data_IF_967105282612
#
_entry.id   IF_967105282612
#
_cell.length_a   1.000
_cell.length_b   1.000
_cell.length_c   1.000
_cell.angle_alpha   90.00
_cell.angle_beta   90.00
_cell.angle_gamma   90.00
#
_symmetry.space_group_name_H-M   'P 1'
#
loop_
_entity.id
_entity.type
_entity.pdbx_description
1 polymer ?
#
# COMPACT_ATOMS: atom_id res chain seq x y z
N UNK A 1 7.64 16.24 -17.33
CA UNK A 1 7.16 15.12 -17.68
C UNK A 1 6.20 14.99 -17.42
N UNK A 2 5.25 14.18 -18.34
CA UNK A 2 3.91 13.47 -18.53
C UNK A 2 3.26 12.48 -17.42
N UNK A 3 2.82 12.44 -16.17
CA UNK A 3 2.34 11.32 -15.79
C UNK A 3 1.10 10.50 -16.01
N UNK A 4 1.37 9.45 -16.39
CA UNK A 4 0.27 8.53 -16.67
C UNK A 4 -0.23 7.56 -15.89
N UNK A 5 -1.66 7.22 -15.63
CA UNK A 5 -1.57 5.96 -15.44
C UNK A 5 -1.78 5.33 -16.37
N UNK A 6 -1.26 3.70 -16.12
CA UNK A 6 -0.61 2.25 -16.34
C UNK A 6 -1.51 1.86 -16.08
N UNK A 7 -1.69 0.19 -16.71
CA UNK A 7 -2.39 -0.93 -16.20
C UNK A 7 -2.71 -0.83 -14.37
N UNK A 8 -1.50 -0.63 -13.82
CA UNK A 8 -1.40 -0.57 -12.38
C UNK A 8 -1.40 0.13 -11.51
N UNK A 9 -1.77 1.64 -11.71
CA UNK A 9 -1.23 2.55 -11.12
C UNK A 9 -0.17 3.10 -12.14
N UNK A 10 0.44 4.06 -11.56
CA UNK A 10 1.71 4.96 -11.98
C UNK A 10 2.86 4.43 -11.05
N UNK A 11 3.52 3.72 -12.41
CA UNK A 11 5.47 3.10 -11.95
C UNK A 11 6.26 3.49 -12.05
N UNK A 12 7.45 3.17 -11.87
CA UNK A 12 8.93 3.56 -12.49
C UNK A 12 9.80 4.06 -11.45
N UNK A 13 11.75 3.89 -11.65
CA UNK A 13 12.23 4.68 -10.67
C UNK A 13 11.97 6.03 -10.23
N UNK A 14 12.42 5.70 -9.43
CA UNK A 14 12.30 7.22 -7.77
C UNK A 14 12.86 7.95 -8.42
N UNK A 15 14.15 7.80 -9.00
CA UNK A 15 14.66 8.98 -8.98
C UNK A 15 13.95 9.98 -10.58
N UNK A 16 13.22 9.42 -11.16
CA UNK A 16 12.75 9.79 -12.41
C UNK A 16 11.26 9.87 -12.55
N UNK A 17 10.83 8.92 -12.17
CA UNK A 17 9.56 8.86 -12.77
C UNK A 17 8.29 8.78 -11.23
N UNK A 18 8.80 8.28 -10.00
CA UNK A 18 7.88 8.18 -9.03
C UNK A 18 8.89 9.30 -7.92
N UNK A 19 8.95 10.37 -8.30
CA UNK A 19 10.19 11.32 -7.57
C UNK A 19 8.59 11.81 -6.24
N UNK A 20 9.70 12.09 -4.98
CA UNK A 20 8.66 12.99 -3.79
C UNK A 20 7.78 14.25 -4.95
N UNK A 21 8.34 15.09 -5.48
CA UNK A 21 7.72 15.71 -6.24
C UNK A 21 6.47 15.41 -7.05
N UNK A 22 6.70 14.38 -8.12
CA UNK A 22 5.59 13.55 -8.33
C UNK A 22 4.78 13.10 -7.40
N UNK A 23 4.75 12.56 -6.54
CA UNK A 23 4.03 11.61 -5.08
C UNK A 23 3.10 13.78 -4.93
N UNK A 24 4.14 14.48 -4.51
CA UNK A 24 3.55 15.90 -4.04
C UNK A 24 1.93 16.25 -4.40
N UNK A 25 2.45 16.01 -6.43
CA UNK A 25 1.18 16.71 -7.07
C UNK A 25 0.07 15.70 -7.50
N UNK A 26 0.33 14.40 -6.80
CA UNK A 26 -0.52 12.74 -7.22
C UNK A 26 -1.45 13.18 -6.31
N UNK A 27 -1.07 13.48 -5.21
CA UNK A 27 -1.42 13.59 -3.33
C UNK A 27 -2.79 15.15 -3.71
N UNK A 28 -2.17 15.82 -4.40
CA UNK A 28 -3.28 17.26 -4.73
C UNK A 28 -4.01 16.74 -5.84
N UNK A 29 -3.74 16.24 -7.38
CA UNK A 29 -4.73 16.16 -7.98
C UNK A 29 -5.58 15.08 -8.02
N UNK A 30 -5.06 13.66 -7.02
CA UNK A 30 -6.35 12.90 -6.76
C UNK A 30 -6.82 13.44 -5.10
N UNK A 31 -6.37 14.34 -4.33
CA UNK A 31 -7.53 14.67 -3.07
C UNK A 31 -8.28 15.88 -4.02
N UNK A 32 -8.31 16.75 -5.24
CA UNK A 32 -9.44 17.60 -5.84
C UNK A 32 -10.38 16.84 -6.40
N UNK A 33 -9.80 15.72 -7.40
CA UNK A 33 -10.88 15.20 -7.95
C UNK A 33 -11.36 14.10 -6.58
N UNK A 34 -10.98 13.71 -5.63
CA UNK A 34 -11.30 12.94 -4.78
C UNK A 34 -12.17 13.93 -3.77
N UNK A 35 -12.46 15.50 -3.61
CA UNK A 35 -13.52 16.13 -2.88
C UNK A 35 -14.34 15.81 -3.76
N UNK A 36 -14.26 16.13 -4.76
CA UNK A 36 -15.41 16.42 -6.37
C UNK A 36 -16.31 15.09 -5.91
N UNK A 37 -15.80 14.02 -5.59
CA UNK A 37 -16.64 12.56 -5.57
C UNK A 37 -17.14 12.41 -4.38
N UNK A 38 -16.86 13.58 -3.63
CA UNK A 38 -16.95 13.19 -1.87
C UNK A 38 -16.58 12.40 -1.34
N UNK A 39 -15.04 11.97 -1.32
CA UNK A 39 -14.54 11.70 -0.84
C UNK A 39 -13.16 12.27 -0.09
N UNK A 40 -13.71 11.99 1.74
CA UNK A 40 -12.94 13.04 2.62
C UNK A 40 -11.57 12.16 3.06
N UNK A 41 -11.34 11.32 3.20
CA UNK A 41 -10.22 10.44 4.09
C UNK A 41 -9.53 9.72 3.08
N UNK A 42 -8.24 9.73 3.18
CA UNK A 42 -7.30 8.75 2.29
C UNK A 42 -6.51 7.72 2.94
N UNK A 43 -6.23 6.50 3.10
CA UNK A 43 -5.69 5.33 3.64
C UNK A 43 -4.75 5.13 2.75
N UNK A 44 -3.34 5.21 2.97
CA UNK A 44 -2.22 5.01 2.37
C UNK A 44 -1.60 3.92 3.42
N UNK A 45 -1.45 3.05 2.65
CA UNK A 45 -0.39 1.87 2.68
C UNK A 45 0.47 2.00 1.92
N UNK A 46 1.76 1.12 2.63
CA UNK A 46 3.28 0.44 1.42
C UNK A 46 3.72 -0.51 1.69
N UNK A 47 4.73 -0.74 1.03
CA UNK A 47 5.34 -2.29 0.80
C UNK A 47 6.84 -1.74 1.86
N UNK A 48 7.48 -2.68 1.69
CA UNK A 48 8.90 -2.89 2.96
C UNK A 48 10.02 -1.91 2.27
N UNK A 49 9.51 -1.03 1.44
CA UNK A 49 11.05 -0.46 0.06
C UNK A 49 11.22 1.16 1.16
N UNK A 50 12.73 1.75 0.91
CA UNK A 50 13.00 2.69 1.93
C UNK A 50 12.53 3.80 1.14
N UNK A 51 12.50 3.26 -0.06
CA UNK A 51 11.33 4.85 -0.68
C UNK A 51 10.52 5.12 -0.43
N UNK A 52 9.21 4.26 -0.04
CA UNK A 52 8.11 4.27 0.79
C UNK A 52 8.20 5.08 1.48
N UNK A 53 9.08 5.52 2.74
CA UNK A 53 8.78 6.66 3.55
C UNK A 53 9.17 8.11 3.35
N UNK A 54 9.65 8.62 1.88
CA UNK A 54 10.19 9.46 1.24
C UNK A 54 8.65 9.72 0.58
N UNK A 55 8.40 8.72 -0.38
CA UNK A 55 7.17 8.57 -1.44
C UNK A 55 5.72 9.10 -0.46
N UNK A 56 5.35 8.37 0.88
CA UNK A 56 4.54 8.88 1.72
C UNK A 56 4.66 9.72 2.38
N UNK A 57 5.30 10.54 2.69
CA UNK A 57 5.84 11.87 3.53
C UNK A 57 5.22 13.19 2.31
N UNK A 58 5.25 12.85 0.92
CA UNK A 58 4.91 13.62 -0.34
C UNK A 58 3.73 13.44 -0.36
N UNK A 59 3.04 12.29 -0.90
CA UNK A 59 1.76 12.31 -0.94
C UNK A 59 0.74 12.78 0.32
N UNK A 60 1.41 12.45 1.56
CA UNK A 60 0.51 12.95 2.56
C UNK A 60 0.89 14.66 2.43
N UNK A 61 1.71 14.79 2.27
CA UNK A 61 1.52 16.54 1.94
C UNK A 61 0.94 17.02 1.20
N UNK A 62 0.87 16.37 -0.11
CA UNK A 62 -0.26 16.54 -1.26
C UNK A 62 -1.55 16.45 -0.92
N UNK A 63 -1.98 15.70 -0.24
CA UNK A 63 -3.58 15.34 0.14
C UNK A 63 -4.32 16.10 1.41
N UNK A 64 -3.01 16.30 2.03
CA UNK A 64 -3.10 17.19 3.42
C UNK A 64 -3.51 19.00 2.12
N UNK A 65 -2.50 19.32 1.52
CA UNK A 65 -3.01 20.77 0.91
C UNK A 65 -4.02 20.75 0.11
N UNK A 66 -4.61 19.79 -0.26
CA UNK A 66 -5.87 19.79 -0.81
C UNK A 66 -6.39 19.53 -0.39
N UNK A 67 -6.77 19.53 1.17
CA UNK A 67 -7.70 19.20 2.07
C UNK A 67 -8.48 18.30 2.73
N UNK A 68 -7.73 17.11 2.07
CA UNK A 68 -8.10 15.40 2.08
C UNK A 68 -6.96 15.02 3.74
N UNK A 69 -7.80 14.25 4.32
CA UNK A 69 -7.43 13.75 5.73
C UNK A 69 -6.72 12.52 5.17
N UNK A 70 -5.17 12.25 6.11
CA UNK A 70 -4.72 11.21 5.98
C UNK A 70 -4.74 10.04 7.02
N UNK A 71 -5.22 9.00 6.74
CA UNK A 71 -4.68 7.83 7.89
C UNK A 71 -3.37 7.10 7.50
N UNK A 72 -2.40 6.59 7.97
CA UNK A 72 -1.04 6.22 7.55
C UNK A 72 -1.67 4.54 8.06
N UNK A 73 -1.54 3.77 7.52
CA UNK A 73 -1.93 2.44 7.70
C UNK A 73 -0.11 1.19 8.41
N UNK A 74 0.92 1.98 7.77
CA UNK A 74 2.30 1.72 7.64
C UNK A 74 2.56 0.50 6.76
N UNK A 75 3.63 -0.17 6.67
CA UNK A 75 3.09 -1.33 5.61
C UNK A 75 2.15 -2.59 6.07
N UNK A 76 1.47 -2.84 4.83
CA UNK A 76 0.43 -3.16 4.95
C UNK A 76 0.44 -4.26 3.28
N UNK A 77 -0.01 -5.34 2.76
CA UNK A 77 -0.20 -5.49 1.67
C UNK A 77 -1.37 -4.95 0.99
N UNK A 78 -1.16 -5.05 -0.47
CA UNK A 78 -2.15 -4.27 -1.17
C UNK A 78 -3.77 -4.22 -1.02
N UNK A 79 -3.85 -5.90 -1.05
CA UNK A 79 -5.91 -5.89 -0.75
C UNK A 79 -6.39 -5.71 0.68
N UNK A 80 -4.70 -5.18 1.62
CA UNK A 80 -5.70 -5.23 3.32
C UNK A 80 -5.75 -3.45 2.63
N UNK A 81 -5.52 -2.80 2.06
CA UNK A 81 -5.74 -1.93 1.74
C UNK A 81 -7.00 -1.21 1.05
N UNK A 82 -7.11 -1.66 0.18
CA UNK A 82 -8.20 -2.25 -0.88
C UNK A 82 -9.56 -2.77 0.18
N UNK A 83 -9.48 -3.54 1.23
CA UNK A 83 -10.34 -4.19 1.97
C UNK A 83 -10.60 -3.15 3.27
N UNK A 84 -9.16 -2.05 3.70
CA UNK A 84 -9.85 -1.22 4.31
C UNK A 84 -11.02 0.64 3.85
N UNK A 85 -10.32 0.63 2.59
CA UNK A 85 -11.17 1.47 2.37
C UNK A 85 -13.06 1.01 2.29
N UNK A 86 -12.87 0.01 1.47
CA UNK A 86 -14.15 -0.82 1.50
C UNK A 86 -14.96 -0.59 3.18
N UNK A 87 -13.77 -0.77 4.11
CA UNK A 87 -14.57 -0.81 5.47
C UNK A 87 -14.98 0.24 6.33
N UNK A 88 -14.49 1.73 5.58
CA UNK A 88 -15.20 2.77 5.91
C UNK A 88 -15.80 3.31 4.74
N UNK A 89 -16.84 4.24 5.18
CA UNK A 89 -17.45 5.26 4.43
C UNK A 89 -16.68 6.53 4.04
N UNK A 90 -16.33 6.49 2.64
CA UNK A 90 -15.58 7.97 1.89
C UNK A 90 -14.40 7.93 2.47
N UNK A 91 -13.70 6.31 2.74
CA UNK A 91 -12.51 6.88 2.56
C UNK A 91 -12.05 6.39 1.24
N UNK A 92 -10.90 6.32 0.20
CA UNK A 92 -9.97 5.98 -0.80
C UNK A 92 -8.86 5.94 -0.14
N UNK A 93 -8.13 4.73 -0.95
CA UNK A 93 -6.98 3.63 -0.63
C UNK A 93 -5.61 4.24 -1.43
N UNK A 94 -4.35 4.26 -0.77
CA UNK A 94 -3.57 5.06 -1.88
C UNK A 94 -2.21 3.15 -1.38
N UNK A 95 -1.83 2.95 -2.37
CA UNK A 95 -0.79 2.18 -1.88
C UNK A 95 0.65 2.51 -2.73
N UNK A 96 1.72 1.89 -1.61
CA UNK A 96 2.99 2.70 -2.52
C UNK A 96 3.86 1.46 -2.09
N UNK A 97 3.61 0.78 -3.56
CA UNK A 97 4.71 -0.70 -4.26
C UNK A 97 4.63 -0.86 -5.41
N UNK A 98 5.92 -1.37 -5.80
CA UNK A 98 5.81 -1.76 -7.23
C UNK A 98 5.85 -3.10 -7.50
N UNK A 99 5.46 -3.78 -6.48
CA UNK A 99 5.00 -5.31 -6.53
C UNK A 99 6.33 -5.75 -6.12
N UNK A 100 6.65 -6.87 -7.32
CA UNK A 100 7.59 -7.91 -7.32
C UNK A 100 9.23 -6.97 -8.22
N UNK A 101 8.90 -5.63 -8.22
CA UNK A 101 10.05 -5.01 -9.08
C UNK A 101 10.87 -4.78 -8.13
N UNK A 102 12.40 -4.47 -8.50
CA UNK A 102 13.46 -4.06 -8.33
C UNK A 102 13.21 -3.07 -7.14
N UNK A 103 14.13 -3.16 -6.26
CA UNK A 103 14.13 -2.12 -5.13
C UNK A 103 14.00 -0.30 -5.55
N UNK A 104 14.83 -0.20 -6.49
CA UNK A 104 14.71 1.09 -7.28
C UNK A 104 13.43 1.46 -7.87
N UNK A 105 12.61 0.66 -8.34
CA UNK A 105 11.65 1.16 -8.66
C UNK A 105 10.49 1.30 -7.46
N UNK A 106 9.33 2.26 -7.50
CA UNK A 106 8.33 1.95 -7.15
C UNK A 106 7.05 2.67 -7.71
N UNK A 107 5.41 2.73 -6.94
CA UNK A 107 4.51 2.84 -7.52
C UNK A 107 3.12 3.18 -7.03
N UNK A 108 2.50 4.08 -7.14
CA UNK A 108 1.14 4.61 -6.45
C UNK A 108 -0.15 4.03 -7.10
N UNK A 109 -0.98 3.23 -6.67
CA UNK A 109 -2.02 2.50 -7.01
C UNK A 109 -2.96 3.24 -5.55
N UNK A 110 -4.33 3.39 -6.55
CA UNK A 110 -5.42 3.97 -6.25
C UNK A 110 -6.34 2.86 -5.91
N UNK A 111 -7.49 2.77 -4.89
CA UNK A 111 -8.64 2.18 -4.62
C UNK A 111 -9.49 2.92 -4.43
N UNK A 112 -10.55 3.17 -5.22
CA UNK A 112 -12.36 3.73 -4.53
C UNK A 112 -12.53 3.11 -3.60
N UNK A 113 -13.78 4.66 -2.77
CA UNK A 113 -14.12 3.47 -1.61
C UNK A 113 -14.97 2.31 -1.67
N UNK A 114 -15.37 1.72 -2.36
CA UNK A 114 -15.37 0.81 -2.76
C UNK A 114 -14.71 -0.96 -2.86
N UNK A 115 -13.30 -0.34 -2.98
CA UNK A 115 -11.92 -1.34 -2.58
C UNK A 115 -11.69 -1.55 -4.26
N UNK A 116 -11.91 -1.32 -5.03
CA UNK A 116 -11.57 -1.35 -6.36
C UNK A 116 -10.48 -0.13 -6.79
N UNK A 117 -9.85 -0.64 -8.38
CA UNK A 117 -9.52 0.21 -8.58
C UNK A 117 -9.85 1.55 -9.32
N UNK A 118 -9.37 2.65 -9.47
CA UNK A 118 -10.59 3.71 -10.26
C UNK A 118 -10.49 3.22 -11.38
N UNK A 119 -11.83 4.05 -11.90
CA UNK A 119 -11.92 3.72 -12.92
C UNK A 119 -11.63 4.71 -13.96
N UNK A 120 -11.48 4.13 -15.12
CA UNK A 120 -10.83 5.13 -16.42
C UNK A 120 -11.23 6.50 -16.54
N UNK A 121 -12.55 7.02 -16.56
CA UNK A 121 -12.92 8.35 -16.39
C UNK A 121 -12.30 8.72 -15.34
N UNK A 122 -12.16 8.58 -13.79
CA UNK A 122 -11.43 9.33 -13.13
C UNK A 122 -10.35 9.44 -13.05
N UNK A 123 -9.25 8.08 -13.16
CA UNK A 123 -7.99 8.56 -14.17
C UNK A 123 -7.90 9.65 -14.68
N UNK A 124 -8.62 9.83 -16.15
CA UNK A 124 -8.55 10.62 -16.75
C UNK A 124 -8.47 12.08 -16.11
N UNK A 125 -9.88 12.54 -15.13
CA UNK A 125 -9.98 13.53 -14.39
C UNK A 125 -8.38 14.23 -13.43
N UNK A 126 -8.08 12.95 -13.29
CA UNK A 126 -6.89 13.00 -11.88
C UNK A 126 -5.96 13.56 -12.99
N UNK A 127 -5.56 12.59 -14.06
CA UNK A 127 -4.54 13.39 -15.36
C UNK A 127 -4.62 14.44 -15.95
N UNK A 128 -5.68 14.96 -15.97
CA UNK A 128 -5.85 16.17 -16.34
C UNK A 128 -5.85 17.36 -15.48
N UNK A 129 -5.60 17.44 -14.48
CA UNK A 129 -5.20 17.88 -12.82
C UNK A 129 -3.56 17.88 -13.24
N UNK A 130 -3.10 17.02 -12.78
CA UNK A 130 -1.91 16.87 -12.46
C UNK A 130 -1.33 17.52 -13.78
N UNK A 131 -1.63 17.59 -15.00
CA UNK A 131 -1.49 18.24 -16.46
C UNK A 131 -1.21 19.91 -16.42
N UNK A 132 -1.92 20.60 -15.29
CA UNK A 132 -2.51 22.13 -15.08
C UNK A 132 -1.73 22.69 -14.10
N UNK A 133 -1.42 23.87 -13.40
CA UNK A 133 -1.48 24.35 -12.39
C UNK A 133 -2.25 24.16 -11.09
N UNK A 134 -2.04 23.46 -10.04
CA UNK A 134 -2.46 23.13 -9.02
C UNK A 134 -2.55 24.29 -8.00
N UNK A 135 -3.15 25.06 -7.88
CA UNK A 135 -3.92 25.99 -6.31
C UNK A 135 -4.03 24.77 -5.15
N UNK A 136 -3.26 25.70 -4.73
CA UNK A 136 -3.51 25.10 -2.82
C UNK A 136 -4.52 26.07 -1.95
N UNK A 137 -5.72 24.65 -1.27
CA UNK A 137 -6.88 25.23 -0.58
C UNK A 137 -6.44 26.62 0.32
N UNK A 138 -7.15 26.71 0.23
CA UNK A 138 -6.95 28.10 1.53
C UNK A 138 -6.67 27.69 2.92
N UNK A 139 -5.74 27.91 4.24
CA UNK A 139 -5.52 27.09 5.00
C UNK A 139 -6.51 26.89 5.78
N UNK A 140 -7.89 27.62 6.10
CA UNK A 140 -8.98 26.69 6.35
C UNK A 140 -9.34 25.64 6.37
N UNK A 141 -9.08 25.06 4.88
CA UNK A 141 -9.77 24.21 4.81
C UNK A 141 -8.74 22.66 4.16
N UNK A 142 -7.19 22.86 4.83
CA UNK A 142 -6.27 21.84 5.14
C UNK A 142 -6.38 20.62 5.53
N UNK A 143 -6.47 19.27 5.09
CA UNK A 143 -6.83 18.21 5.83
C UNK A 143 -5.64 18.19 7.39
N UNK A 144 -5.98 16.80 7.55
CA UNK A 144 -5.38 16.38 8.90
C UNK A 144 -4.69 14.88 9.25
N UNK A 145 -3.29 14.61 8.99
CA UNK A 145 -2.51 13.26 8.83
C UNK A 145 -2.93 12.58 10.50
N UNK A 146 -3.19 11.25 10.57
CA UNK A 146 -3.26 10.25 11.14
C UNK A 146 -2.52 9.17 11.19
N UNK A 147 -1.95 8.65 12.13
CA UNK A 147 -1.44 6.73 12.19
C UNK A 147 -2.82 5.94 12.20
N UNK A 148 -2.95 5.47 11.36
CA UNK A 148 -4.15 3.92 11.73
C UNK A 148 -3.30 2.80 12.28
N UNK A 149 -2.97 2.61 13.31
CA UNK A 149 -2.71 1.47 13.97
C UNK A 149 -2.95 -0.06 13.59
N UNK A 150 -4.20 -0.04 14.49
CA UNK A 150 -5.08 -1.06 13.97
C UNK A 150 -5.43 -1.77 12.45
N UNK A 151 -4.79 -1.05 11.54
CA UNK A 151 -4.86 -1.50 9.89
C UNK A 151 -4.31 -3.00 9.84
N UNK A 152 -3.38 -3.47 10.52
CA UNK A 152 -2.79 -4.78 10.35
C UNK A 152 -4.04 -5.64 10.68
N UNK A 153 -4.39 -5.32 12.11
CA UNK A 153 -5.01 -6.23 13.23
C UNK A 153 -6.45 -6.66 12.60
N UNK A 154 -7.06 -5.33 11.75
CA UNK A 154 -8.19 -5.63 11.31
C UNK A 154 -8.09 -6.08 10.03
N UNK A 155 -7.24 -6.21 8.85
CA UNK A 155 -6.99 -7.10 8.10
C UNK A 155 -6.57 -8.45 8.31
N UNK A 156 -5.69 -8.76 9.34
CA UNK A 156 -6.21 -10.15 9.89
C UNK A 156 -6.99 -10.81 10.02
N UNK A 157 -7.85 -10.03 11.12
CA UNK A 157 -9.29 -10.70 11.45
C UNK A 157 -10.02 -11.16 10.07
N UNK A 158 -10.03 -9.95 9.23
CA UNK A 158 -10.97 -10.51 7.50
C UNK A 158 -10.04 -11.53 7.29
N UNK A 159 -8.89 -11.97 7.18
CA UNK A 159 -8.30 -12.65 6.40
C UNK A 159 -9.00 -14.20 7.04
N UNK A 160 -8.93 -14.45 8.10
CA UNK A 160 -9.35 -15.51 9.17
C UNK A 160 -10.91 -15.96 9.36
N UNK A 161 -11.78 -14.82 8.97
CA UNK A 161 -13.10 -14.72 8.89
C UNK A 161 -12.95 -15.41 7.35
N UNK A 162 -12.23 -15.32 6.40
CA UNK A 162 -12.61 -16.12 5.28
C UNK A 162 -12.11 -17.98 5.43
N UNK A 163 -11.53 -18.36 6.69
CA UNK A 163 -10.88 -19.58 6.48
C UNK A 163 -12.59 -20.03 7.36
N UNK A 164 -13.28 -21.31 7.09
CA UNK A 164 -14.25 -22.10 7.04
C UNK A 164 -14.29 -22.47 8.80
N UNK A 165 -15.14 -22.26 10.09
CA UNK A 165 -14.45 -22.64 11.11
C UNK A 165 -14.27 -24.26 11.40
N UNK A 166 -14.72 -25.10 10.70
CA UNK A 166 -14.31 -26.93 10.56
C UNK A 166 -12.79 -26.68 10.28
N UNK A 167 -12.48 -26.10 9.15
CA UNK A 167 -10.57 -26.28 9.38
C UNK A 167 -9.84 -26.21 10.19
N UNK A 168 -9.19 -26.78 10.54
CA UNK A 168 -8.65 -26.29 11.74
C UNK A 168 -6.77 -26.67 11.18
N UNK A 169 -5.51 -25.68 11.66
CA UNK A 169 -4.55 -25.73 11.41
C UNK A 169 -3.84 -26.15 12.23
N UNK A 170 -3.95 -26.63 13.58
CA UNK A 170 -3.26 -27.19 14.76
C UNK A 170 -2.36 -28.03 14.59
N UNK A 171 -2.95 -28.74 13.09
CA UNK A 171 -1.53 -30.20 12.98
C UNK A 171 -0.48 -29.42 12.01
N UNK A 172 -0.74 -28.68 11.53
CA UNK A 172 0.37 -27.75 10.31
C UNK A 172 1.17 -27.28 11.13
N UNK A 173 2.38 -27.38 10.00
CA UNK A 173 3.84 -26.81 10.50
C UNK A 173 4.25 -26.37 9.07
N UNK A 174 4.52 -24.77 8.91
CA UNK A 174 4.13 -24.21 7.51
C UNK A 174 5.33 -23.35 7.62
N UNK A 175 6.14 -23.77 6.70
CA UNK A 175 7.22 -22.48 6.43
C UNK A 175 6.71 -21.55 5.61
N UNK A 176 6.96 -20.08 6.10
CA UNK A 176 5.86 -19.29 5.20
C UNK A 176 7.43 -18.15 4.93
N UNK A 177 7.86 -17.85 3.31
CA UNK A 177 8.70 -17.04 3.24
C UNK A 177 8.03 -15.98 2.72
N UNK A 178 7.86 -14.35 3.62
CA UNK A 178 7.57 -13.40 3.43
C UNK A 178 8.31 -12.34 2.52
N UNK A 179 9.23 -12.95 1.78
CA UNK A 179 10.20 -12.45 0.54
C UNK A 179 10.37 -10.71 1.29
N UNK A 180 10.70 -10.00 3.16
CA UNK A 180 10.79 -9.27 3.04
C UNK A 180 9.84 -7.70 2.65
N UNK A 181 8.70 -8.39 2.08
CA UNK A 181 7.97 -7.80 1.47
C UNK A 181 6.59 -7.17 3.08
N UNK A 182 5.89 -6.46 2.03
CA UNK A 182 4.31 -5.86 3.17
C UNK A 182 3.89 -6.91 3.96
N UNK A 183 3.70 -8.57 3.32
CA UNK A 183 2.82 -9.45 4.22
C UNK A 183 3.31 -9.99 5.85
N UNK A 184 5.19 -9.66 5.77
CA UNK A 184 5.98 -10.29 6.68
C UNK A 184 5.63 -9.85 8.09
N UNK A 185 4.88 -9.43 9.00
CA UNK A 185 3.58 -9.25 10.06
C UNK A 185 2.78 -9.82 9.55
N UNK A 186 1.95 -9.81 8.91
CA UNK A 186 0.31 -10.32 8.67
C UNK A 186 0.25 -11.55 8.62
N UNK A 187 1.14 -12.06 7.33
CA UNK A 187 0.97 -13.07 6.94
C UNK A 187 1.29 -14.04 8.43
N UNK A 188 2.10 -14.38 8.73
CA UNK A 188 2.30 -15.14 10.31
C UNK A 188 1.81 -15.00 11.17
N UNK A 189 0.91 -13.92 11.19
CA UNK A 189 0.33 -13.56 12.26
C UNK A 189 -1.04 -14.11 11.86
N UNK A 190 -1.86 -14.37 10.75
CA UNK A 190 -2.87 -15.15 9.95
C UNK A 190 -2.90 -16.42 10.41
N UNK A 191 -1.31 -17.10 10.28
CA UNK A 191 -1.75 -18.14 10.58
C UNK A 191 -1.02 -19.08 12.07
N UNK A 192 -0.35 -18.14 12.77
CA UNK A 192 -0.16 -18.15 14.15
C UNK A 192 -1.92 -18.57 14.60
N UNK A 193 -2.43 -17.78 14.25
CA UNK A 193 -3.67 -17.52 15.12
C UNK A 193 -5.20 -17.88 14.73
N UNK A 194 -4.51 -18.94 13.68
CA UNK A 194 -5.35 -19.84 13.03
C UNK A 194 -4.99 -21.02 13.56
N UNK A 195 -4.10 -21.28 14.58
CA UNK A 195 -3.38 -22.56 15.40
C UNK A 195 -1.98 -23.10 14.52
N UNK A 196 -1.75 -22.85 13.29
CA UNK A 196 -0.58 -23.30 12.92
C UNK A 196 0.72 -23.20 13.32
N UNK A 197 1.93 -23.99 13.57
CA UNK A 197 3.18 -23.52 13.74
C UNK A 197 3.84 -23.22 12.45
N UNK A 198 4.08 -22.24 12.94
CA UNK A 198 4.75 -21.21 12.15
C UNK A 198 6.22 -20.45 11.63
N UNK A 199 7.09 -21.17 10.57
CA UNK A 199 8.66 -20.83 10.21
C UNK A 199 8.32 -20.05 9.56
N UNK A 200 8.91 -18.58 9.78
CA UNK A 200 9.27 -17.46 8.78
C UNK A 200 10.48 -17.27 8.11
N UNK A 201 10.85 -16.82 7.05
CA UNK A 201 11.61 -16.82 6.36
C UNK A 201 11.57 -15.26 5.66
N UNK A 202 12.91 -14.23 5.49
CA UNK A 202 12.68 -13.14 5.06
C UNK A 202 11.04 -12.22 5.59
N UNK A 203 11.48 -12.32 7.09
CA UNK A 203 10.19 -11.50 7.97
C UNK A 203 11.22 -10.21 8.77
N UNK A 204 12.17 -10.14 8.22
CA UNK A 204 13.21 -9.00 8.84
C UNK A 204 13.49 -8.19 7.87
N UNK A 205 12.40 -7.18 6.95
CA UNK A 205 12.71 -5.89 6.13
C UNK A 205 13.89 -5.25 6.43
N UNK A 206 14.90 -5.84 6.11
CA UNK A 206 16.07 -4.36 5.59
C UNK A 206 15.88 -3.95 4.91
N UNK A 207 15.27 -2.11 4.71
CA UNK A 207 14.86 -1.50 3.73
C UNK A 207 15.77 -1.34 2.11
N UNK A 208 16.71 -2.04 1.94
CA UNK A 208 17.41 -2.67 0.45
C UNK A 208 17.30 -4.03 -0.09
N UNK A 209 16.74 -4.97 0.81
CA UNK A 209 16.56 -6.49 0.38
C UNK A 209 15.82 -7.49 0.08
N UNK A 210 14.55 -6.06 -0.47
CA UNK A 210 13.78 -6.33 -0.82
C UNK A 210 13.98 -7.26 -2.56
N UNK A 211 13.23 -8.91 -2.48
CA UNK A 211 13.84 -9.47 -3.44
C UNK A 211 15.39 -10.12 -4.06
N UNK A 212 16.35 -9.01 -3.36
CA UNK A 212 17.34 -9.97 -4.04
C UNK A 212 18.18 -11.30 -3.85
N UNK A 213 17.70 -11.71 -2.48
CA UNK A 213 18.51 -12.97 -1.80
C UNK A 213 17.48 -13.99 -1.38
N UNK A 214 16.47 -13.76 -1.81
CA UNK A 214 15.06 -14.39 -1.26
C UNK A 214 15.30 -16.26 -2.43
N UNK A 215 15.20 -15.65 -3.50
CA UNK A 215 14.99 -17.24 -4.35
C UNK A 215 16.67 -18.47 -4.54
N UNK A 216 17.60 -17.60 -4.23
CA UNK A 216 19.05 -18.04 -4.13
C UNK A 216 19.27 -18.55 -2.76
N UNK A 217 18.50 -17.74 -1.37
CA UNK A 217 18.57 -19.01 -0.20
C UNK A 217 18.05 -20.16 -0.16
N UNK A 218 16.63 -20.10 -0.48
CA UNK A 218 15.67 -21.06 -0.50
C UNK A 218 16.06 -22.44 -1.09
N UNK A 219 16.58 -22.14 -2.03
CA UNK A 219 16.99 -23.65 -2.87
C UNK A 219 18.32 -23.96 -1.71
N UNK A 220 19.49 -23.24 -1.60
CA UNK A 220 20.27 -23.59 -0.43
C UNK A 220 19.71 -24.43 0.84
N UNK A 221 18.80 -23.93 1.11
CA UNK A 221 18.39 -24.22 2.82
C UNK A 221 17.63 -25.31 2.29
N UNK A 222 16.57 -25.68 1.47
CA UNK A 222 15.95 -27.17 0.98
C UNK A 222 16.69 -28.21 0.28
N UNK A 223 18.03 -27.66 -0.27
CA UNK A 223 19.47 -28.78 -0.61
C UNK A 223 20.06 -29.28 0.52
N UNK A 224 19.72 -28.30 2.09
CA UNK A 224 20.19 -28.85 3.34
C UNK A 224 18.95 -29.76 4.25
N UNK A 225 18.41 -29.76 3.66
CA UNK A 225 17.45 -30.59 4.48
C UNK A 225 16.53 -31.50 3.68
N UNK A 226 17.44 -32.07 2.72
CA UNK A 226 17.52 -33.12 2.15
C UNK A 226 18.76 -33.96 1.62
#
# INVERSE_FOLDING_TARGET
MTLKFGTDGIRGPVDTVVTAEACLRIGQAVGIVAKEEGWNTVMIGKDTRVSGYMLESALQAGFIASGINVRLLGPIPTPGVAYLSKSFRDHFGVVISASHNSFEDNGIKIFMPNGEKLSKEIEKKVEKILNSNLDSVNSVSIGKASRFDESGARYIEFCKATVPPEISFRSLRIVLDCANGACYKVSPAIFRELGAEVITIGDAPMAITLMITVVRHILKLLSRLY
#
